data_IF_861244119156
#
_entry.id   IF_861244119156
#
_cell.length_a   1.000
_cell.length_b   1.000
_cell.length_c   1.000
_cell.angle_alpha   90.00
_cell.angle_beta   90.00
_cell.angle_gamma   90.00
#
_symmetry.space_group_name_H-M   'P 1'
#
loop_
_entity.id
_entity.type
_entity.pdbx_description
1 polymer ?
#
# COMPACT_ATOMS: atom_id res chain seq x y z
N UNK A 1 40.82 36.26 -3.75
CA UNK A 1 40.56 35.36 -3.41
C UNK A 1 38.94 35.59 -4.07
N UNK A 2 38.81 34.76 -4.81
CA UNK A 2 36.92 34.39 -5.27
C UNK A 2 36.41 34.03 -4.07
N UNK A 3 35.58 34.43 -3.54
CA UNK A 3 34.63 33.55 -2.95
C UNK A 3 33.68 32.54 -3.20
N UNK A 4 33.59 31.75 -2.84
CA UNK A 4 33.54 30.00 -3.53
C UNK A 4 31.81 30.86 -3.72
N UNK A 5 30.99 30.80 -4.74
CA UNK A 5 29.67 30.88 -4.89
C UNK A 5 28.81 30.09 -4.46
N UNK A 6 28.19 30.59 -2.72
CA UNK A 6 27.62 29.70 -2.45
C UNK A 6 26.15 29.16 -3.22
N UNK A 7 25.84 27.92 -3.56
CA UNK A 7 24.98 27.50 -4.37
C UNK A 7 23.43 27.98 -3.55
N UNK A 8 22.99 28.62 -4.44
CA UNK A 8 21.31 29.01 -3.67
C UNK A 8 20.59 27.73 -3.14
N UNK A 9 20.52 27.88 -1.93
CA UNK A 9 19.44 27.52 -0.74
C UNK A 9 18.93 25.93 -1.94
N UNK A 10 18.50 24.81 -2.16
CA UNK A 10 17.92 24.06 -2.58
C UNK A 10 16.52 24.14 -1.79
N UNK A 11 15.49 24.26 -2.17
CA UNK A 11 14.59 24.66 -1.96
C UNK A 11 13.35 23.58 -1.27
N UNK A 12 13.34 23.37 0.35
CA UNK A 12 12.75 22.29 0.75
C UNK A 12 11.96 21.29 0.13
N UNK A 13 10.90 21.68 -0.89
CA UNK A 13 10.33 20.29 -1.92
C UNK A 13 11.29 19.86 -2.92
N UNK A 14 12.59 20.69 -3.42
CA UNK A 14 13.33 19.43 -3.87
C UNK A 14 13.98 18.62 -3.10
N UNK A 15 14.36 18.61 -2.02
CA UNK A 15 14.47 17.48 -0.62
C UNK A 15 13.43 16.68 -0.93
N UNK A 16 12.14 16.82 -0.56
CA UNK A 16 11.13 15.69 -0.29
C UNK A 16 10.86 14.77 -1.38
N UNK A 17 10.60 15.35 -2.34
CA UNK A 17 10.09 15.01 -3.92
C UNK A 17 11.79 14.20 -3.97
N UNK A 18 12.82 14.51 -3.83
CA UNK A 18 14.05 12.96 -4.46
C UNK A 18 13.78 12.24 -3.10
N UNK A 19 13.90 12.74 -2.01
CA UNK A 19 13.76 11.61 -0.91
C UNK A 19 12.24 10.96 -1.10
N UNK A 20 11.31 10.82 -1.59
CA UNK A 20 10.15 10.41 -1.76
C UNK A 20 10.32 9.53 -2.51
N UNK A 21 11.04 10.30 -4.26
CA UNK A 21 11.45 9.44 -5.54
C UNK A 21 12.48 7.72 -4.75
N UNK A 22 13.53 8.33 -4.22
CA UNK A 22 14.34 7.28 -3.78
C UNK A 22 13.97 6.48 -3.26
N UNK A 23 12.91 6.52 -1.92
CA UNK A 23 12.09 5.58 -1.04
C UNK A 23 10.99 4.64 -1.92
N UNK A 24 10.13 5.25 -3.04
CA UNK A 24 9.80 4.72 -3.87
C UNK A 24 10.10 3.64 -4.67
N UNK A 25 11.18 4.06 -5.54
CA UNK A 25 12.22 3.13 -5.99
C UNK A 25 12.96 1.57 -5.48
N UNK A 26 13.02 2.05 -3.84
CA UNK A 26 14.27 0.97 -2.94
C UNK A 26 12.84 0.62 -2.68
N UNK A 27 11.59 0.61 -2.05
CA UNK A 27 10.55 -0.48 -1.72
C UNK A 27 10.08 -0.61 -2.91
N UNK A 28 9.95 -0.39 -4.36
CA UNK A 28 9.65 -1.36 -5.42
C UNK A 28 10.59 -1.96 -5.74
N UNK A 29 12.07 -2.19 -5.95
CA UNK A 29 13.20 -2.73 -5.75
C UNK A 29 12.92 -4.00 -4.67
N UNK A 30 12.63 -3.75 -4.23
CA UNK A 30 12.31 -4.63 -2.36
C UNK A 30 10.93 -5.60 -2.73
N UNK A 31 10.15 -4.72 -2.78
CA UNK A 31 8.91 -5.75 -3.35
C UNK A 31 9.02 -6.84 -4.63
N UNK A 32 9.76 -6.54 -5.53
CA UNK A 32 10.29 -7.08 -6.77
C UNK A 32 11.05 -8.34 -6.48
N UNK A 33 12.04 -7.76 -5.52
CA UNK A 33 13.03 -8.96 -4.77
C UNK A 33 12.07 -10.17 -3.94
N UNK A 34 11.10 -9.36 -3.11
CA UNK A 34 10.68 -10.25 -2.61
C UNK A 34 9.57 -11.57 -3.14
N UNK A 35 9.04 -10.67 -4.14
CA UNK A 35 8.36 -11.33 -5.11
C UNK A 35 8.84 -12.14 -5.67
N UNK A 36 10.26 -12.16 -6.54
CA UNK A 36 10.84 -12.99 -6.97
C UNK A 36 11.53 -14.39 -5.88
N UNK A 37 11.29 -14.18 -4.86
CA UNK A 37 11.99 -15.13 -3.69
C UNK A 37 11.30 -15.59 -3.51
N UNK A 38 9.72 -15.38 -3.32
CA UNK A 38 8.36 -16.53 -3.33
C UNK A 38 7.98 -16.94 -4.23
N UNK A 39 8.77 -16.59 -5.48
CA UNK A 39 8.42 -17.85 -6.43
C UNK A 39 9.47 -18.83 -6.83
N UNK A 40 10.67 -18.49 -6.78
CA UNK A 40 12.32 -19.19 -6.95
C UNK A 40 12.47 -19.95 -5.02
N UNK A 41 12.21 -19.37 -4.33
CA UNK A 41 13.14 -20.01 -3.21
C UNK A 41 12.02 -20.49 -2.24
N UNK A 42 10.88 -20.49 -2.22
CA UNK A 42 10.06 -20.43 -0.56
C UNK A 42 9.00 -21.69 -0.93
N UNK A 43 8.78 -22.58 -0.14
CA UNK A 43 8.48 -23.66 0.55
C UNK A 43 6.90 -22.91 0.67
N UNK A 44 5.98 -23.30 1.26
CA UNK A 44 4.49 -23.24 1.40
C UNK A 44 4.29 -21.97 2.03
N UNK A 45 4.71 -22.55 3.42
CA UNK A 45 4.57 -21.57 4.46
C UNK A 45 5.86 -20.40 4.66
N UNK A 46 7.21 -20.09 4.08
CA UNK A 46 7.84 -19.11 3.77
C UNK A 46 7.33 -17.81 2.40
N UNK A 47 6.51 -18.55 1.89
CA UNK A 47 5.81 -18.31 0.35
C UNK A 47 4.92 -17.09 0.70
N UNK A 48 3.92 -17.48 1.56
CA UNK A 48 2.84 -16.53 1.79
C UNK A 48 3.93 -15.34 3.07
N UNK A 49 4.58 -15.73 3.53
CA UNK A 49 5.42 -14.59 4.08
C UNK A 49 5.69 -13.88 3.31
N UNK A 50 6.66 -14.07 2.07
CA UNK A 50 7.62 -13.34 0.96
C UNK A 50 6.47 -13.05 0.45
N UNK A 51 5.19 -12.94 -0.08
CA UNK A 51 3.91 -12.68 -0.36
C UNK A 51 3.58 -11.49 0.32
N UNK A 52 3.62 -11.61 1.48
CA UNK A 52 2.85 -10.75 2.12
C UNK A 52 4.11 -9.25 2.50
N UNK A 53 4.91 -9.55 2.08
CA UNK A 53 6.34 -8.55 2.23
C UNK A 53 5.73 -7.49 1.10
N UNK A 54 5.77 -8.98 0.02
CA UNK A 54 5.83 -8.14 -1.38
C UNK A 54 4.83 -6.88 -1.62
N UNK A 55 3.72 -7.60 -1.22
CA UNK A 55 1.94 -7.05 -0.98
C UNK A 55 2.22 -5.39 -0.30
N UNK A 56 2.69 -5.62 0.85
CA UNK A 56 3.02 -4.41 1.49
C UNK A 56 3.94 -3.19 1.04
N UNK A 57 4.97 -3.25 0.52
CA UNK A 57 6.40 -2.85 -0.12
C UNK A 57 5.56 -2.19 -1.14
N UNK A 58 4.41 -3.01 -1.78
CA UNK A 58 3.98 -2.62 -3.38
C UNK A 58 3.04 -1.00 -2.84
N UNK A 59 2.47 -1.17 -1.47
CA UNK A 59 1.51 -0.22 -1.73
C UNK A 59 2.65 1.10 -0.92
N UNK A 60 3.93 0.85 -0.41
CA UNK A 60 4.54 1.85 0.31
C UNK A 60 5.17 2.37 -0.93
N UNK A 61 5.38 1.26 -1.86
CA UNK A 61 6.30 2.15 -3.41
C UNK A 61 5.26 3.15 -3.37
N UNK A 62 3.75 2.61 -3.99
CA UNK A 62 3.23 3.54 -5.06
C UNK A 62 2.87 4.86 -3.81
N UNK A 63 2.31 4.49 -1.99
CA UNK A 63 1.92 5.94 -1.85
C UNK A 63 3.51 7.51 -1.81
N UNK A 64 4.73 6.29 -1.94
CA UNK A 64 6.01 7.41 -1.95
C UNK A 64 5.71 7.63 -3.32
N UNK A 65 5.56 7.10 -4.67
CA UNK A 65 5.60 8.17 -5.43
C UNK A 65 4.26 8.96 -5.72
N UNK A 66 3.16 8.70 -5.47
CA UNK A 66 2.20 9.87 -5.31
C UNK A 66 2.58 11.21 -4.52
N UNK A 67 3.41 10.96 -3.06
CA UNK A 67 3.77 11.81 -2.42
C UNK A 67 4.61 12.77 -2.99
N UNK A 68 5.48 11.81 -4.22
CA UNK A 68 6.83 12.95 -4.70
C UNK A 68 6.07 13.34 -5.78
N UNK A 69 5.20 13.12 -6.64
CA UNK A 69 4.60 13.71 -7.74
C UNK A 69 3.92 15.41 -7.08
N UNK A 70 3.56 15.45 -5.83
CA UNK A 70 2.99 16.29 -5.18
C UNK A 70 4.28 17.39 -5.07
N UNK A 71 4.84 17.05 -3.70
CA UNK A 71 6.30 17.81 -4.34
C UNK A 71 7.06 18.29 -5.38
N UNK A 72 6.71 17.28 -6.28
CA UNK A 72 7.16 17.80 -7.98
C UNK A 72 6.02 19.16 -8.21
N UNK A 73 5.06 18.75 -7.79
CA UNK A 73 4.02 20.01 -8.64
C UNK A 73 4.38 21.23 -8.09
N UNK A 74 4.44 21.15 -6.61
CA UNK A 74 4.76 22.03 -5.86
C UNK A 74 5.82 22.90 -6.42
N UNK A 75 7.12 22.39 -6.32
CA UNK A 75 8.53 22.74 -7.23
C UNK A 75 8.09 23.67 -8.53
N UNK A 76 7.40 23.02 -9.17
CA UNK A 76 7.06 23.37 -10.88
C UNK A 76 6.23 24.44 -10.60
N UNK A 77 5.19 24.71 -9.87
CA UNK A 77 4.72 26.16 -9.56
C UNK A 77 5.79 27.30 -8.87
N UNK A 78 6.48 27.01 -8.13
CA UNK A 78 7.38 27.75 -7.61
C UNK A 78 8.42 28.25 -8.39
N UNK A 79 8.44 27.50 -9.79
CA UNK A 79 9.34 28.05 -11.07
C UNK A 79 10.57 27.16 -10.35
N UNK A 80 11.02 26.75 -9.62
CA UNK A 80 12.31 25.47 -9.71
C UNK A 80 12.57 24.91 -10.49
N UNK A 81 13.64 24.95 -11.16
CA UNK A 81 14.35 23.84 -12.12
C UNK A 81 13.76 22.25 -11.79
N UNK A 82 13.50 21.79 -13.05
CA UNK A 82 13.49 20.36 -12.96
C UNK A 82 14.66 19.73 -12.25
N UNK A 83 14.28 18.68 -11.34
CA UNK A 83 15.17 17.39 -10.67
C UNK A 83 16.30 16.98 -11.80
N UNK A 84 17.34 16.51 -12.17
CA UNK A 84 17.88 15.61 -12.50
C UNK A 84 17.09 14.36 -12.61
N UNK A 85 17.19 13.54 -13.71
CA UNK A 85 16.74 11.95 -13.14
C UNK A 85 17.92 11.73 -12.31
N UNK A 86 17.76 10.87 -11.56
CA UNK A 86 18.56 10.41 -10.73
C UNK A 86 20.04 9.53 -11.35
N UNK A 87 20.80 10.36 -11.16
CA UNK A 87 22.36 10.45 -11.44
C UNK A 87 22.84 8.64 -10.81
N UNK A 88 22.71 7.57 -11.40
CA UNK A 88 23.27 6.66 -11.15
C UNK A 88 24.74 7.11 -11.11
N UNK A 89 25.24 7.10 -9.98
CA UNK A 89 26.88 7.27 -10.15
C UNK A 89 27.68 6.00 -10.24
N UNK A 90 27.45 5.89 -11.93
CA UNK A 90 28.38 4.95 -11.97
C UNK A 90 29.90 4.99 -12.04
N UNK A 91 30.68 3.76 -11.36
CA UNK A 91 32.11 4.81 -10.93
C UNK A 91 32.76 5.34 -12.25
N UNK A 92 33.25 6.50 -12.12
CA UNK A 92 33.82 7.65 -12.44
C UNK A 92 35.35 6.64 -13.54
N UNK A 93 35.41 5.83 -13.78
CA UNK A 93 36.59 5.07 -14.91
C UNK A 93 35.78 4.67 -15.90
N UNK A 94 34.66 5.29 -16.46
CA UNK A 94 33.96 4.86 -17.82
C UNK A 94 34.28 6.76 -18.19
N UNK A 95 35.34 7.37 -18.80
CA UNK A 95 35.27 8.71 -19.58
C UNK A 95 34.48 8.71 -20.68
N UNK A 96 32.62 8.77 -20.23
CA UNK A 96 32.01 9.02 -21.26
C UNK A 96 32.08 10.85 -21.34
N UNK A 97 33.29 11.67 -22.40
CA UNK A 97 32.94 12.94 -22.81
C UNK A 97 31.56 13.49 -23.06
N UNK A 98 30.86 14.17 -22.07
CA UNK A 98 29.58 15.14 -22.36
C UNK A 98 29.65 15.15 -24.14
N UNK A 99 28.98 15.38 -24.73
CA UNK A 99 28.69 15.32 -26.21
C UNK A 99 28.05 16.72 -25.93
N UNK A 100 28.12 17.68 -26.39
CA UNK A 100 27.59 19.07 -26.16
C UNK A 100 26.73 18.50 -27.49
N UNK A 101 25.19 18.08 -27.45
CA UNK A 101 24.32 18.20 -28.12
C UNK A 101 24.12 19.16 -28.42
N UNK A 102 24.86 20.15 -29.37
CA UNK A 102 24.15 21.20 -30.69
C UNK A 102 23.48 21.00 -31.43
N UNK A 103 22.25 21.77 -31.11
CA UNK A 103 21.22 21.65 -32.28
C UNK A 103 21.15 20.92 -33.89
N UNK A 104 20.42 19.39 -33.84
CA UNK A 104 19.86 19.09 -35.33
C UNK A 104 18.72 18.43 -34.78
N UNK A 105 17.59 19.57 -35.50
CA UNK A 105 16.65 18.99 -35.37
C UNK A 105 16.05 17.61 -36.59
N UNK A 106 15.31 17.51 -36.88
CA UNK A 106 14.50 16.89 -37.92
C UNK A 106 15.42 15.36 -38.39
N UNK A 107 15.74 14.43 -37.64
CA UNK A 107 15.60 12.82 -38.13
C UNK A 107 15.02 11.60 -37.42
N UNK A 108 14.75 11.90 -36.31
CA UNK A 108 13.60 10.59 -35.50
C UNK A 108 12.62 10.92 -35.48
N UNK A 109 11.63 10.97 -36.55
CA UNK A 109 10.35 11.40 -36.29
C UNK A 109 9.33 10.04 -36.84
N UNK A 110 9.93 8.92 -37.73
CA UNK A 110 9.17 8.04 -38.05
C UNK A 110 8.42 6.82 -36.77
N UNK A 111 9.42 6.87 -35.96
CA UNK A 111 9.57 5.77 -34.58
C UNK A 111 8.07 6.15 -34.11
N UNK A 112 8.46 7.28 -33.45
CA UNK A 112 7.52 8.38 -32.67
C UNK A 112 6.23 8.34 -33.17
N UNK A 113 5.52 8.06 -34.09
CA UNK A 113 3.87 8.12 -34.83
C UNK A 113 3.39 6.76 -34.88
N UNK A 114 4.39 5.48 -34.45
CA UNK A 114 3.59 4.04 -34.32
C UNK A 114 3.71 3.82 -33.40
N UNK A 115 4.18 4.90 -31.80
CA UNK A 115 4.33 4.61 -30.34
C UNK A 115 2.76 5.02 -30.38
N UNK A 116 1.88 4.04 -30.07
CA UNK A 116 0.26 4.96 -29.16
C UNK A 116 0.85 5.10 -27.21
N UNK A 117 2.14 4.76 -27.20
CA UNK A 117 2.17 5.30 -26.18
C UNK A 117 2.56 6.91 -25.96
N UNK A 118 3.07 7.82 -26.38
CA UNK A 118 3.37 9.11 -26.41
C UNK A 118 1.65 9.68 -26.76
N UNK A 119 0.70 9.16 -26.89
CA UNK A 119 -0.63 9.54 -27.13
C UNK A 119 -1.58 9.20 -26.05
N UNK A 120 -0.95 8.04 -25.70
CA UNK A 120 -1.83 7.50 -24.50
C UNK A 120 -1.62 8.37 -23.40
N UNK A 121 -0.11 9.09 -22.72
CA UNK A 121 0.59 8.99 -22.38
C UNK A 121 0.01 10.75 -21.95
N UNK A 122 0.13 11.58 -23.17
CA UNK A 122 -0.49 12.90 -22.98
C UNK A 122 -2.14 12.93 -22.85
N UNK A 123 -3.09 12.06 -23.40
CA UNK A 123 -4.51 11.96 -22.75
C UNK A 123 -4.68 11.18 -21.02
N UNK A 124 -3.72 10.41 -20.56
CA UNK A 124 -3.87 9.92 -19.51
C UNK A 124 -3.06 11.11 -18.53
N UNK A 125 -2.21 12.27 -18.68
CA UNK A 125 -1.79 13.24 -18.37
C UNK A 125 -2.69 14.22 -18.17
N UNK A 126 -3.82 13.75 -18.91
CA UNK A 126 -4.87 15.25 -19.21
C UNK A 126 -5.39 14.85 -18.58
N UNK A 127 -6.31 13.62 -18.20
CA UNK A 127 -7.49 13.57 -17.07
C UNK A 127 -6.93 12.88 -15.84
N UNK A 128 -6.09 11.85 -15.42
CA UNK A 128 -6.10 11.26 -14.41
C UNK A 128 -4.98 11.64 -13.98
N UNK A 129 -3.44 12.12 -14.30
CA UNK A 129 -2.63 12.32 -13.72
C UNK A 129 -1.36 11.05 -14.02
N UNK A 130 -0.42 11.33 -14.34
CA UNK A 130 0.55 9.38 -14.18
C UNK A 130 0.35 9.31 -12.46
N UNK A 131 0.21 9.90 -11.49
CA UNK A 131 1.09 9.55 -10.22
C UNK A 131 -0.31 8.46 -9.91
N UNK A 132 -1.35 8.76 -9.59
CA UNK A 132 -2.72 8.07 -9.47
C UNK A 132 -2.53 6.94 -10.26
N UNK A 133 -1.79 6.83 -11.35
CA UNK A 133 -1.57 5.25 -12.11
C UNK A 133 -0.87 4.46 -11.51
N UNK A 134 -0.11 4.96 -10.83
CA UNK A 134 0.99 4.36 -10.21
C UNK A 134 0.94 3.88 -8.99
N UNK A 135 -0.47 5.00 -8.35
CA UNK A 135 -0.77 4.53 -6.65
C UNK A 135 -1.60 3.83 -7.45
N UNK A 136 -2.63 3.61 -8.59
CA UNK A 136 -3.50 2.47 -8.48
C UNK A 136 -2.44 1.19 -9.10
N UNK A 137 -1.71 1.24 -9.26
CA UNK A 137 -1.39 -0.05 -9.89
C UNK A 137 -0.35 -0.94 -8.33
N UNK A 138 0.29 0.28 -7.74
CA UNK A 138 0.61 -0.46 -6.52
C UNK A 138 -0.64 -1.14 -6.12
N UNK A 139 -1.26 -0.46 -5.62
CA UNK A 139 -2.84 -0.86 -4.83
C UNK A 139 -3.40 -2.01 -5.78
N UNK A 140 -3.27 -2.13 -7.02
CA UNK A 140 -3.83 -3.46 -7.36
C UNK A 140 -3.06 -4.37 -7.27
N UNK A 141 -1.38 -4.21 -7.74
CA UNK A 141 -0.35 -5.37 -7.00
C UNK A 141 -1.05 -5.85 -6.26
N UNK A 142 -0.88 -5.20 -5.23
CA UNK A 142 -1.00 -5.71 -3.92
C UNK A 142 -2.47 -6.25 -2.97
N UNK A 143 -3.52 -6.20 -4.11
CA UNK A 143 -4.42 -6.50 -3.94
C UNK A 143 -4.61 -7.74 -4.79
N UNK A 144 -4.43 -8.28 -5.27
CA UNK A 144 -4.16 -9.31 -6.31
C UNK A 144 -2.92 -10.37 -5.28
N UNK A 145 -1.76 -9.65 -4.95
CA UNK A 145 -1.49 -10.53 -3.85
C UNK A 145 -1.87 -10.92 -2.42
N UNK A 146 -2.68 -9.87 -2.07
CA UNK A 146 -3.27 -10.51 -0.97
C UNK A 146 -4.47 -11.63 -1.04
N UNK A 147 -5.05 -11.17 -2.37
CA UNK A 147 -6.08 -12.32 -2.87
C UNK A 147 -5.38 -13.69 -2.63
N UNK A 148 -4.24 -14.16 -3.33
CA UNK A 148 -3.45 -14.91 -3.09
C UNK A 148 -3.46 -15.52 -1.93
N UNK A 149 -2.74 -14.59 -0.81
CA UNK A 149 -2.59 -14.72 0.29
C UNK A 149 -3.76 -15.80 1.29
N UNK A 150 -5.08 -14.81 1.08
CA UNK A 150 -6.29 -15.16 1.72
C UNK A 150 -6.51 -16.63 1.03
N UNK A 151 -6.18 -16.46 -0.24
CA UNK A 151 -7.04 -18.17 -0.66
C UNK A 151 -5.96 -18.95 -0.51
N UNK A 152 -4.88 -18.88 0.44
CA UNK A 152 -4.16 -20.01 0.28
C UNK A 152 -4.64 -20.60 1.26
N UNK A 153 -4.60 -21.91 1.06
CA UNK A 153 -5.23 -23.02 2.24
C UNK A 153 -4.55 -23.27 3.11
N UNK A 154 -4.43 -22.42 4.39
CA UNK A 154 -3.66 -23.21 5.24
C UNK A 154 -4.00 -23.91 6.35
N UNK A 155 -3.47 -25.40 5.86
CA UNK A 155 -3.70 -26.38 6.73
C UNK A 155 -2.95 -26.48 7.84
N UNK A 156 -3.23 -27.25 8.56
CA UNK A 156 -2.01 -27.50 10.19
C UNK A 156 -1.36 -28.38 9.59
N UNK A 157 -2.20 -29.51 8.40
CA UNK A 157 -0.99 -30.54 8.14
C UNK A 157 0.44 -30.89 7.19
N UNK A 158 0.17 -29.45 6.70
CA UNK A 158 0.87 -28.89 5.67
C UNK A 158 2.44 -28.27 6.44
N UNK A 159 2.18 -27.43 7.68
CA UNK A 159 3.47 -27.29 8.60
C UNK A 159 3.94 -28.60 9.45
N UNK A 160 3.78 -29.81 9.59
CA UNK A 160 4.30 -31.12 10.15
C UNK A 160 5.50 -31.21 9.26
N UNK A 161 5.39 -31.08 8.13
CA UNK A 161 6.45 -32.03 7.11
C UNK A 161 7.54 -31.07 6.68
N UNK A 162 7.23 -29.62 6.83
CA UNK A 162 8.51 -28.41 6.32
C UNK A 162 9.30 -28.15 7.25
N UNK A 163 10.55 -27.78 6.78
CA UNK A 163 11.60 -27.32 7.30
C UNK A 163 11.44 -25.98 7.97
N UNK A 164 11.08 -25.41 9.06
CA UNK A 164 10.57 -24.80 9.52
C UNK A 164 11.39 -23.16 10.10
N UNK A 165 12.73 -24.02 9.43
CA UNK A 165 14.53 -23.22 9.37
C UNK A 165 14.13 -22.02 7.80
N UNK A 166 13.06 -22.60 6.83
CA UNK A 166 12.68 -21.73 5.55
C UNK A 166 11.84 -20.30 6.21
N UNK A 167 11.89 -20.35 7.66
CA UNK A 167 10.52 -19.11 7.54
C UNK A 167 11.23 -18.11 8.36
N UNK A 168 12.41 -18.30 8.64
CA UNK A 168 14.26 -17.63 9.34
C UNK A 168 14.50 -16.35 8.18
N UNK A 169 14.66 -16.84 7.23
CA UNK A 169 14.89 -15.52 6.33
C UNK A 169 13.74 -14.26 5.57
N UNK A 170 12.23 -15.20 5.48
CA UNK A 170 11.77 -13.82 5.02
C UNK A 170 11.27 -13.17 6.45
N UNK A 171 11.22 -14.11 7.53
CA UNK A 171 10.53 -12.85 9.05
C UNK A 171 11.81 -12.12 8.89
N UNK A 172 13.34 -12.72 9.09
CA UNK A 172 14.32 -11.43 9.42
C UNK A 172 13.98 -10.25 8.49
N UNK A 173 14.03 -10.33 6.54
CA UNK A 173 13.55 -9.52 5.60
C UNK A 173 12.70 -8.34 6.09
N UNK A 174 11.14 -9.05 6.54
CA UNK A 174 10.09 -8.10 6.75
C UNK A 174 10.66 -7.54 8.60
N UNK A 175 10.72 -7.97 9.27
CA UNK A 175 11.47 -7.27 10.50
C UNK A 175 12.57 -5.87 9.77
N UNK A 176 13.21 -6.12 9.27
CA UNK A 176 14.03 -5.14 8.77
C UNK A 176 13.10 -3.86 7.74
N UNK A 177 12.01 -4.39 6.92
CA UNK A 177 11.61 -3.92 6.64
C UNK A 177 10.87 -2.61 7.08
N UNK A 178 10.09 -3.87 8.18
CA UNK A 178 9.62 -2.92 9.46
C UNK A 178 10.08 -1.76 9.98
N UNK A 179 11.39 -1.78 10.46
CA UNK A 179 12.41 -1.13 11.02
C UNK A 179 12.78 0.20 10.50
N UNK A 180 12.99 -0.24 8.55
CA UNK A 180 13.00 1.00 8.08
C UNK A 180 11.84 1.83 7.82
N UNK A 181 9.97 1.28 7.72
CA UNK A 181 9.32 1.70 8.05
C UNK A 181 9.53 2.88 9.30
N UNK A 182 9.80 2.32 10.40
CA UNK A 182 9.66 3.20 11.47
C UNK A 182 10.47 4.29 11.33
N UNK A 183 12.04 4.00 11.01
CA UNK A 183 12.70 5.32 10.62
C UNK A 183 12.05 6.59 9.77
N UNK A 184 11.15 5.84 8.87
CA UNK A 184 10.14 6.67 7.78
C UNK A 184 9.56 7.72 9.03
N UNK A 185 8.93 6.93 9.37
CA UNK A 185 7.66 7.26 10.65
C UNK A 185 8.77 8.55 11.52
N UNK A 186 9.73 8.26 11.54
CA UNK A 186 10.43 9.09 13.26
C UNK A 186 10.66 10.12 12.18
N UNK A 187 11.17 10.13 10.75
CA UNK A 187 11.06 11.17 10.44
C UNK A 187 10.09 12.22 9.50
N UNK A 188 9.01 10.99 9.41
CA UNK A 188 7.89 11.95 8.83
C UNK A 188 7.09 13.02 10.18
N UNK A 189 7.18 12.18 11.35
CA UNK A 189 6.87 13.34 13.08
C UNK A 189 7.92 13.82 12.87
N UNK A 190 8.99 14.45 12.67
CA UNK A 190 9.77 15.58 12.75
C UNK A 190 10.12 16.52 11.81
N UNK A 191 9.06 16.55 10.53
CA UNK A 191 8.27 17.76 10.02
C UNK A 191 7.57 18.04 10.12
N UNK A 192 7.35 19.28 10.15
CA UNK A 192 6.61 20.22 10.29
C UNK A 192 5.64 20.65 9.13
N UNK A 193 4.17 20.19 9.51
CA UNK A 193 3.22 20.26 8.53
C UNK A 193 3.04 21.57 8.24
N UNK A 194 3.21 22.90 8.22
CA UNK A 194 3.43 24.02 7.73
C UNK A 194 4.43 24.05 6.58
N UNK A 195 5.58 23.45 6.48
CA UNK A 195 6.70 23.27 5.65
C UNK A 195 6.35 21.99 3.98
N UNK A 196 5.90 20.99 5.08
CA UNK A 196 5.48 19.82 4.36
C UNK A 196 3.83 19.43 4.43
N UNK A 197 2.77 19.60 4.25
CA UNK A 197 1.19 19.30 4.52
C UNK A 197 1.12 17.93 3.83
N UNK A 198 1.77 16.95 3.23
CA UNK A 198 1.59 15.88 3.18
C UNK A 198 1.97 14.75 4.10
N UNK A 199 3.33 15.49 5.19
CA UNK A 199 3.60 14.19 5.82
C UNK A 199 2.90 14.08 6.98
N UNK A 200 1.95 14.73 7.52
CA UNK A 200 0.71 14.22 8.27
C UNK A 200 0.13 12.96 7.77
N UNK A 201 -0.36 12.94 6.75
CA UNK A 201 -0.75 11.70 5.78
C UNK A 201 0.22 10.49 5.81
N UNK A 202 1.24 10.52 4.91
CA UNK A 202 2.28 9.44 5.07
C UNK A 202 2.71 8.92 6.99
N UNK A 203 2.51 9.91 7.53
CA UNK A 203 2.45 9.14 8.92
C UNK A 203 1.46 8.66 9.30
N UNK A 204 0.38 8.67 8.81
CA UNK A 204 -0.89 8.10 9.29
C UNK A 204 -1.03 6.40 8.47
N UNK A 205 -0.67 6.82 6.93
CA UNK A 205 -0.19 5.71 6.32
C UNK A 205 0.98 4.64 6.98
N UNK A 206 2.35 5.25 7.02
CA UNK A 206 2.91 4.62 7.65
C UNK A 206 2.93 3.73 8.79
N UNK A 207 1.85 4.01 9.91
CA UNK A 207 1.35 2.91 10.82
C UNK A 207 0.87 1.96 10.17
N UNK A 208 0.16 2.19 9.68
CA UNK A 208 -0.70 1.05 8.85
C UNK A 208 -0.20 -0.06 8.16
N UNK A 209 1.36 0.57 7.46
CA UNK A 209 1.92 -0.44 6.78
C UNK A 209 2.95 -1.00 7.49
N UNK A 210 3.35 -0.59 8.60
CA UNK A 210 4.18 -0.79 10.09
C UNK A 210 3.30 -2.09 10.37
N UNK A 211 2.34 -1.96 10.96
CA UNK A 211 0.92 -3.02 11.28
C UNK A 211 1.17 -4.37 10.27
N UNK A 212 1.33 -3.79 8.82
CA UNK A 212 0.81 -4.30 7.96
C UNK A 212 2.28 -5.90 7.78
N UNK A 213 3.68 -5.09 8.03
CA UNK A 213 4.66 -5.47 8.40
C UNK A 213 4.84 -6.88 9.38
N UNK A 214 4.84 -5.93 10.54
CA UNK A 214 4.57 -6.86 11.77
C UNK A 214 4.02 -7.29 12.03
N UNK A 215 2.79 -7.36 12.00
CA UNK A 215 1.84 -9.12 12.09
C UNK A 215 2.18 -10.13 11.26
N UNK A 216 2.29 -10.26 10.35
CA UNK A 216 2.86 -11.79 9.60
C UNK A 216 4.73 -12.16 9.65
N UNK A 217 5.14 -11.19 10.26
CA UNK A 217 6.92 -10.87 10.71
C UNK A 217 6.60 -11.91 11.91
N UNK A 218 6.05 -11.47 13.03
CA UNK A 218 5.45 -12.02 14.49
C UNK A 218 5.18 -13.31 14.12
N UNK A 219 3.59 -13.60 13.53
CA UNK A 219 3.64 -14.46 13.35
C UNK A 219 4.69 -15.72 12.74
N UNK A 220 5.34 -15.21 11.43
CA UNK A 220 6.38 -16.31 10.91
C UNK A 220 7.54 -16.67 12.14
N UNK A 221 7.86 -15.81 13.20
CA UNK A 221 8.58 -16.11 14.44
C UNK A 221 7.91 -17.02 15.14
N UNK A 222 6.81 -17.04 15.16
CA UNK A 222 5.59 -17.66 16.31
C UNK A 222 5.50 -18.85 15.73
N UNK A 223 5.82 -19.12 14.62
CA UNK A 223 5.44 -20.58 13.65
C UNK A 223 7.13 -21.35 13.97
N UNK A 224 8.32 -20.85 13.82
CA UNK A 224 9.10 -21.18 13.73
C UNK A 224 9.68 -21.76 15.53
N UNK A 225 8.39 -20.85 16.14
CA UNK A 225 8.90 -21.57 18.12
C UNK A 225 7.72 -22.62 18.38
N UNK A 226 7.09 -23.31 16.79
CA UNK A 226 6.02 -24.29 17.43
C UNK A 226 4.93 -23.48 17.81
N UNK A 227 4.33 -22.58 17.75
CA UNK A 227 3.19 -21.75 18.40
C UNK A 227 2.04 -21.88 16.93
N UNK A 228 1.71 -23.36 16.56
CA UNK A 228 0.87 -23.40 15.63
C UNK A 228 -0.39 -22.58 15.61
N UNK A 229 -0.92 -21.94 17.05
CA UNK A 229 -2.02 -21.34 16.68
C UNK A 229 -2.13 -20.13 16.21
N UNK A 230 -1.21 -19.33 15.79
CA UNK A 230 -0.21 -18.23 15.53
C UNK A 230 -1.10 -17.92 13.76
N UNK A 231 -0.99 -19.75 13.31
CA UNK A 231 -1.38 -19.92 11.95
C UNK A 231 -2.28 -18.65 11.29
N UNK A 232 -3.80 -18.98 11.75
CA UNK A 232 -4.44 -17.46 11.96
C UNK A 232 -4.36 -16.18 11.79
N UNK A 233 -3.51 -15.65 12.36
CA UNK A 233 -3.00 -14.31 12.46
C UNK A 233 -2.25 -13.80 10.96
N UNK A 234 -1.54 -15.43 9.90
CA UNK A 234 -1.37 -14.56 8.91
C UNK A 234 -2.47 -14.42 7.61
N UNK A 235 -3.56 -15.05 8.05
CA UNK A 235 -4.67 -14.73 7.26
C UNK A 235 -5.12 -13.40 7.81
N UNK A 236 -5.35 -12.74 9.10
CA UNK A 236 -5.86 -11.66 9.61
C UNK A 236 -5.03 -10.72 9.05
N UNK A 237 -3.23 -10.27 9.29
CA UNK A 237 -2.42 -9.80 8.02
C UNK A 237 -3.01 -10.07 6.77
N UNK A 238 -3.04 -11.50 5.61
CA UNK A 238 -3.94 -10.39 4.42
C UNK A 238 -5.03 -9.99 4.05
N UNK A 239 -6.50 -10.01 4.87
CA UNK A 239 -7.41 -9.41 5.69
C UNK A 239 -7.03 -7.68 5.61
N UNK A 240 -6.09 -7.51 6.17
CA UNK A 240 -6.37 -6.50 6.51
C UNK A 240 -5.07 -5.38 5.83
N UNK A 241 -4.19 -6.33 4.74
CA UNK A 241 -3.41 -6.05 3.32
C UNK A 241 -4.65 -5.61 2.48
N UNK A 242 -5.75 -6.96 2.11
CA UNK A 242 -6.19 -6.43 1.33
C UNK A 242 -7.54 -5.49 1.50
N UNK A 243 -7.62 -5.53 2.47
CA UNK A 243 -8.80 -4.36 3.00
C UNK A 243 -8.12 -2.59 3.04
N UNK A 244 -6.77 -2.74 3.10
CA UNK A 244 -6.13 -1.27 2.64
C UNK A 244 -5.91 -1.47 1.31
N UNK A 245 -5.49 -1.97 0.72
CA UNK A 245 -5.30 -2.03 -0.93
C UNK A 245 -6.65 -1.79 -1.83
N UNK A 246 -7.85 -2.17 -1.29
CA UNK A 246 -9.06 -2.08 -1.83
C UNK A 246 -9.66 -1.01 -1.77
N UNK A 247 -9.39 -0.45 -0.57
CA UNK A 247 -9.70 1.53 0.16
C UNK A 247 -8.82 2.17 -0.74
N UNK A 248 -7.22 1.89 -1.32
CA UNK A 248 -6.22 2.79 -2.00
C UNK A 248 -6.86 2.74 -3.19
N UNK A 249 -7.33 1.71 -4.04
CA UNK A 249 -7.74 1.11 -5.31
C UNK A 249 -9.13 2.36 -5.61
N UNK A 250 -9.25 1.88 -4.59
CA UNK A 250 -10.94 2.36 -4.62
C UNK A 250 -11.00 3.99 -5.04
N UNK A 251 -10.25 4.57 -4.14
CA UNK A 251 -9.97 5.93 -3.93
C UNK A 251 -9.05 6.52 -4.99
N UNK A 252 -7.81 5.46 -5.81
CA UNK A 252 -7.53 6.19 -6.66
C UNK A 252 -8.53 6.03 -8.01
N UNK A 253 -9.83 5.45 -8.47
CA UNK A 253 -9.77 5.23 -9.26
C UNK A 253 -10.57 6.55 -9.02
N UNK A 254 -11.59 6.56 -7.91
CA UNK A 254 -12.46 8.13 -7.95
C UNK A 254 -11.75 9.04 -7.65
N UNK A 255 -10.47 9.47 -7.77
CA UNK A 255 -9.37 10.36 -8.10
C UNK A 255 -9.50 10.73 -9.19
N UNK A 256 -9.91 9.30 -10.37
CA UNK A 256 -9.67 9.63 -11.58
C UNK A 256 -10.95 10.59 -12.32
N UNK A 257 -12.30 10.20 -11.24
CA UNK A 257 -13.23 10.46 -11.83
C UNK A 257 -13.42 11.70 -11.25
N UNK A 258 -12.93 13.17 -10.69
CA UNK A 258 -12.77 14.12 -10.33
C UNK A 258 -12.79 15.36 -11.66
N UNK A 259 -13.06 16.40 -11.34
CA UNK A 259 -12.60 17.67 -12.34
C UNK A 259 -11.27 17.93 -12.37
N UNK A 260 -10.27 17.30 -12.77
CA UNK A 260 -9.14 17.66 -12.77
C UNK A 260 -8.54 19.10 -13.26
N UNK A 261 -8.54 19.85 -11.80
CA UNK A 261 -7.92 20.93 -12.45
C UNK A 261 -6.48 21.50 -12.78
N UNK A 262 -5.81 21.53 -13.71
CA UNK A 262 -4.60 21.16 -14.33
C UNK A 262 -3.87 22.96 -12.86
N UNK A 263 -4.47 23.64 -12.62
CA UNK A 263 -4.26 24.67 -11.62
C UNK A 263 -4.98 24.88 -9.67
N UNK A 264 -5.37 23.35 -10.20
CA UNK A 264 -5.04 22.46 -8.05
C UNK A 264 -4.70 21.45 -7.85
N UNK A 265 -3.83 21.15 -6.43
CA UNK A 265 -3.43 20.00 -6.39
C UNK A 265 -4.32 19.05 -6.45
N UNK A 266 -4.47 18.07 -6.76
CA UNK A 266 -5.38 16.96 -6.86
C UNK A 266 -5.59 16.74 -5.33
N UNK A 267 -6.77 16.68 -5.13
CA UNK A 267 -6.93 15.83 -3.34
C UNK A 267 -6.19 14.97 -3.13
N UNK A 268 -5.35 14.33 -1.50
CA UNK A 268 -4.82 13.33 -1.80
C UNK A 268 -5.39 11.87 -1.53
N UNK A 269 -5.33 11.09 -2.84
CA UNK A 269 -5.51 9.80 -3.27
C UNK A 269 -5.22 8.84 -2.13
N UNK A 270 -4.30 9.12 -1.47
CA UNK A 270 -3.61 7.93 -0.53
C UNK A 270 -4.16 8.67 0.79
N UNK A 271 -5.02 9.49 1.22
CA UNK A 271 -5.93 9.48 2.58
C UNK A 271 -6.39 8.36 2.74
N UNK A 272 -6.30 7.54 3.76
CA UNK A 272 -7.02 6.50 4.09
C UNK A 272 -7.77 6.28 5.23
N UNK A 273 -9.00 5.96 5.77
CA UNK A 273 -9.87 5.69 6.57
C UNK A 273 -9.37 4.57 7.45
N UNK A 274 -8.78 3.48 6.67
CA UNK A 274 -8.51 2.47 7.45
C UNK A 274 -7.03 2.79 8.67
N UNK A 275 -6.49 3.59 7.63
CA UNK A 275 -5.15 4.12 8.53
C UNK A 275 -5.49 4.90 9.68
N UNK A 276 -6.68 5.68 8.91
CA UNK A 276 -7.50 6.90 9.93
C UNK A 276 -7.67 6.03 12.05
N UNK A 277 -8.34 5.07 10.79
CA UNK A 277 -8.74 4.24 12.65
C UNK A 277 -8.01 3.82 13.79
N UNK A 278 -6.14 3.51 12.78
CA UNK A 278 -5.59 3.43 13.83
C UNK A 278 -4.77 4.75 15.02
N UNK A 279 -5.70 5.94 14.59
CA UNK A 279 -4.94 6.72 15.35
C UNK A 279 -6.00 7.33 16.48
N UNK A 280 -5.62 7.15 17.42
CA UNK A 280 -6.73 8.00 18.64
C UNK A 280 -7.54 8.65 18.25
N UNK A 281 -8.67 8.70 18.42
CA UNK A 281 -9.79 9.64 18.02
C UNK A 281 -11.32 8.88 17.71
N UNK A 282 -11.96 9.94 17.51
CA UNK A 282 -13.55 9.47 17.12
C UNK A 282 -13.97 8.85 15.90
N UNK A 283 -14.08 7.74 15.35
CA UNK A 283 -14.09 7.41 14.04
C UNK A 283 -14.95 8.02 12.71
N UNK A 284 -15.78 7.53 13.71
CA UNK A 284 -17.29 8.51 13.05
C UNK A 284 -17.00 9.96 12.68
N UNK A 285 -16.28 10.78 13.05
CA UNK A 285 -15.85 12.55 12.58
C UNK A 285 -14.90 12.49 11.83
N UNK A 286 -14.34 11.58 11.79
CA UNK A 286 -13.41 12.07 10.33
C UNK A 286 -13.52 11.26 9.16
N UNK A 287 -14.45 10.19 9.62
CA UNK A 287 -14.97 9.34 8.19
C UNK A 287 -16.16 10.51 7.33
N UNK A 288 -16.97 11.58 8.74
CA UNK A 288 -17.57 12.33 8.00
C UNK A 288 -16.68 13.56 7.56
N UNK A 289 -15.93 14.28 8.03
CA UNK A 289 -14.92 15.25 7.72
C UNK A 289 -14.35 14.66 6.16
N UNK A 290 -14.10 13.44 6.17
CA UNK A 290 -13.15 13.38 4.45
C UNK A 290 -14.79 12.99 3.79
N UNK A 291 -16.03 12.39 3.76
CA UNK A 291 -16.82 12.31 2.77
C UNK A 291 -17.37 13.96 2.65
N UNK A 292 -17.01 14.99 3.27
CA UNK A 292 -17.73 15.94 3.25
C UNK A 292 -16.67 16.73 2.40
N UNK A 293 -15.20 16.65 2.42
CA UNK A 293 -14.21 17.18 1.80
C UNK A 293 -14.25 16.57 0.84
N UNK A 294 -14.04 15.15 0.54
CA UNK A 294 -14.03 14.96 -0.67
C UNK A 294 -14.39 15.08 -1.86
N UNK A 295 -15.89 14.85 -1.60
CA UNK A 295 -17.34 14.35 -2.67
C UNK A 295 -18.03 16.03 -3.07
N UNK A 296 -17.16 17.02 -2.58
CA UNK A 296 -17.70 18.35 -2.77
C UNK A 296 -19.47 17.95 -2.44
N UNK A 297 -19.91 17.34 -1.91
CA UNK A 297 -21.30 17.34 -1.67
C UNK A 297 -21.85 18.04 -0.71
N UNK A 298 -22.72 19.46 -0.48
CA UNK A 298 -23.27 19.67 0.87
C UNK A 298 -24.11 18.70 1.62
N UNK A 299 -23.35 18.27 2.11
CA UNK A 299 -24.11 16.87 2.65
C UNK A 299 -24.99 17.52 3.83
N UNK A 300 -25.56 18.84 3.99
CA UNK A 300 -26.29 19.19 4.78
C UNK A 300 -27.88 19.27 4.38
N UNK A 301 -27.99 18.89 2.62
CA UNK A 301 -29.18 18.69 2.12
C UNK A 301 -29.38 17.23 1.63
N UNK A 302 -28.90 15.92 1.75
CA UNK A 302 -29.24 14.95 1.64
C UNK A 302 -29.34 13.58 2.81
N UNK A 303 -30.68 13.36 2.94
CA UNK A 303 -31.52 12.74 4.07
C UNK A 303 -31.02 11.04 3.79
N UNK A 304 -30.69 11.20 2.43
CA UNK A 304 -30.21 10.00 1.93
C UNK A 304 -29.10 9.03 2.63
N UNK A 305 -27.91 9.75 2.55
CA UNK A 305 -26.61 9.74 3.44
C UNK A 305 -26.92 9.84 5.15
N UNK A 306 -27.43 10.53 5.67
CA UNK A 306 -27.72 10.27 6.92
C UNK A 306 -28.69 9.20 7.27
N UNK A 307 -29.57 8.60 6.78
CA UNK A 307 -30.42 7.28 6.63
C UNK A 307 -29.38 6.18 6.48
N UNK A 308 -29.05 6.11 5.26
CA UNK A 308 -27.85 4.95 5.02
C UNK A 308 -27.05 4.77 6.06
N UNK A 309 -26.35 5.85 6.39
CA UNK A 309 -25.20 5.56 7.48
C UNK A 309 -26.21 4.85 8.69
N UNK A 310 -27.44 5.63 9.39
CA UNK A 310 -28.05 4.63 10.70
C UNK A 310 -29.12 3.34 10.13
N UNK A 311 -29.26 2.96 8.67
CA UNK A 311 -29.55 1.75 8.36
C UNK A 311 -28.31 0.68 8.32
N UNK A 312 -27.20 1.31 8.27
CA UNK A 312 -25.92 -0.01 8.08
C UNK A 312 -25.80 -0.35 9.28
N UNK A 313 -26.10 0.58 10.93
CA UNK A 313 -26.02 -0.45 11.93
C UNK A 313 -26.20 -1.54 12.12
N UNK A 314 -28.08 -1.52 11.44
CA UNK A 314 -29.15 -2.45 12.09
C UNK A 314 -28.91 -3.61 11.28
N UNK A 315 -28.05 -3.16 9.56
CA UNK A 315 -28.02 -4.05 9.16
C UNK A 315 -26.49 -4.82 9.41
N UNK A 316 -25.66 -4.69 9.70
CA UNK A 316 -23.82 -5.26 10.19
C UNK A 316 -24.50 -6.23 11.26
N UNK A 317 -25.27 -5.71 12.37
CA UNK A 317 -25.37 -6.19 13.33
C UNK A 317 -26.45 -7.59 12.83
N UNK A 318 -27.06 -7.69 12.54
CA UNK A 318 -27.94 -8.64 11.42
C UNK A 318 -27.25 -9.59 10.63
N UNK A 319 -26.23 -8.78 9.76
CA UNK A 319 -25.34 -9.69 9.17
C UNK A 319 -23.88 -10.28 10.23
N UNK A 320 -23.59 -9.75 10.94
CA UNK A 320 -23.08 -11.02 12.23
C UNK A 320 -23.84 -11.78 12.80
N UNK A 321 -25.09 -11.24 12.98
CA UNK A 321 -25.98 -12.37 13.55
C UNK A 321 -26.22 -13.73 12.88
N UNK A 322 -26.85 -13.42 11.57
CA UNK A 322 -26.91 -14.08 10.69
C UNK A 322 -25.56 -15.02 10.47
N UNK A 323 -24.32 -14.50 10.37
CA UNK A 323 -22.85 -14.94 10.14
C UNK A 323 -22.84 -16.26 11.32
N UNK A 324 -22.94 -16.00 12.31
CA UNK A 324 -22.80 -16.58 13.71
C UNK A 324 -23.72 -17.54 14.01
N UNK A 325 -25.09 -17.12 13.16
CA UNK A 325 -26.43 -18.82 12.77
C UNK A 325 -25.96 -19.47 12.19
N UNK A 326 -25.22 -19.22 10.85
CA UNK A 326 -25.01 -19.95 9.79
C UNK A 326 -23.49 -21.06 10.83
N UNK A 327 -22.38 -20.18 11.10
CA UNK A 327 -21.35 -20.78 11.96
C UNK A 327 -22.24 -22.14 12.72
N UNK A 328 -23.09 -22.07 13.54
CA UNK A 328 -24.02 -23.24 14.18
C UNK A 328 -24.92 -24.66 13.35
N UNK A 329 -24.77 -23.55 12.18
CA UNK A 329 -25.51 -25.30 11.31
C UNK A 329 -23.52 -25.75 10.26
N UNK A 330 -23.87 -26.82 11.23
CA UNK A 330 -22.90 -28.13 10.51
C UNK A 330 -23.11 -29.17 9.75
N UNK A 331 -22.82 -29.27 8.28
CA UNK A 331 -23.55 -30.17 7.37
C UNK A 331 -22.61 -31.69 7.64
N UNK A 332 -23.08 -33.02 8.18
CA UNK A 332 -22.47 -33.73 8.66
C UNK A 332 -22.30 -34.87 7.20
N UNK A 333 -21.36 -35.27 6.87
CA UNK A 333 -21.24 -35.93 5.75
C UNK A 333 -21.93 -37.51 6.26
N UNK A 334 -22.28 -37.93 5.27
CA UNK A 334 -23.07 -39.27 5.22
C UNK A 334 -21.80 -40.75 5.66
N UNK A 335 -20.47 -40.54 5.64
CA UNK A 335 -19.51 -41.39 6.33
C UNK A 335 -19.06 -40.90 7.67
N UNK A 336 -20.18 -39.72 8.50
CA UNK A 336 -19.35 -39.67 9.98
C UNK A 336 -20.89 -39.93 10.86
N UNK A 337 -20.46 -40.80 12.11
CA UNK A 337 -21.29 -40.59 13.01
C UNK A 337 -21.70 -39.34 13.63
N UNK A 338 -22.75 -39.11 13.83
CA UNK A 338 -22.87 -37.92 14.80
C UNK A 338 -23.72 -38.65 16.02
N UNK A 339 -22.81 -38.33 17.07
CA UNK A 339 -22.71 -38.99 18.48
C UNK A 339 -23.76 -37.98 19.25
N UNK A 340 -25.43 -38.20 19.51
CA UNK A 340 -25.94 -37.18 20.09
C UNK A 340 -25.14 -36.78 21.37
N UNK A 341 -24.45 -35.77 21.84
CA UNK A 341 -24.25 -35.26 23.00
C UNK A 341 -25.25 -34.48 23.76
N UNK A 342 -25.84 -35.05 24.87
CA UNK A 342 -27.12 -33.98 25.29
C UNK A 342 -26.03 -33.31 26.86
N UNK A 343 -25.59 -32.05 26.60
CA UNK A 343 -25.05 -31.69 27.90
C UNK A 343 -23.93 -32.53 27.90
N UNK A 344 -22.77 -31.96 27.23
CA UNK A 344 -21.88 -33.29 27.13
C UNK A 344 -21.38 -34.53 27.62
N UNK A 345 -22.43 -35.51 28.03
CA UNK A 345 -23.01 -36.91 28.15
C UNK A 345 -23.50 -37.17 26.60
N UNK A 346 -22.75 -38.57 26.34
CA UNK A 346 -22.83 -39.46 24.94
C UNK A 346 -24.66 -39.78 25.59
N UNK A 347 -25.36 -39.71 25.19
CA UNK A 347 -26.93 -40.24 25.41
C UNK A 347 -26.88 -41.59 23.71
N UNK A 348 -26.67 -42.60 24.76
CA UNK A 348 -26.69 -44.10 23.77
C UNK A 348 -28.03 -43.84 23.15
N UNK A 349 -27.96 -44.10 21.78
CA UNK A 349 -28.97 -44.19 21.13
C UNK A 349 -29.20 -45.79 20.49
N UNK A 350 -29.84 -46.72 21.05
CA UNK A 350 -30.28 -48.38 20.58
C UNK A 350 -30.65 -48.49 19.03
#
# INVERSE_FOLDING_TARGET
MKTPATLPPVPADCRHERQCRGGSLLTMLAALCCLLCSLLLAEWPARLLWLSHAATLSLLSGLLNAASSRAGWRRRRQGAAALPLIPLTLPTGFGIRPLRSAATGQQNQPLRRLLLWPRLRRLISRHIGWPVIWQALGSLLALLLSVLLVRAELSTGLIADISRQSLLLPAMCGLLAAFAGLLLERKLAQENTADWPEAALLLTLSRAIIFALLLPTLCGFGLMLGLDWLLPGLRLAGYWILLLSAELLLRALLSGFGPHHRQQASPPAFNSLLASLMHGGNPAHRLRQQLQQGLGLELRHSWALRFLGKALRPLAACLLLCGWLLSSISIIGTDQRGIYQRFGAAVAVW
#
